data_IF_069789456553
#
_entry.id   IF_069789456553
#
_cell.length_a   1.000
_cell.length_b   1.000
_cell.length_c   1.000
_cell.angle_alpha   90.00
_cell.angle_beta   90.00
_cell.angle_gamma   90.00
#
_symmetry.space_group_name_H-M   'P 1'
#
loop_
_entity.id
_entity.type
_entity.pdbx_description
1 polymer ?
#
# COMPACT_ATOMS: atom_id res chain seq x y z
N UNK A 1 -9.86 39.04 37.42
CA UNK A 1 -10.29 39.56 36.38
C UNK A 1 -10.61 40.56 35.89
N UNK A 2 -10.04 41.46 34.92
CA UNK A 2 -10.89 41.21 33.68
C UNK A 2 -10.75 40.26 32.83
N UNK A 3 -12.18 39.57 32.81
CA UNK A 3 -12.01 38.70 31.37
C UNK A 3 -12.24 38.99 29.97
N UNK A 4 -11.89 38.88 28.96
CA UNK A 4 -11.92 38.70 27.66
C UNK A 4 -12.06 37.55 27.05
N UNK A 5 -13.01 36.60 26.49
CA UNK A 5 -12.99 35.53 25.93
C UNK A 5 -12.54 35.43 24.43
N UNK A 6 -12.53 33.72 24.10
CA UNK A 6 -12.65 33.72 22.64
C UNK A 6 -11.73 33.74 21.49
N UNK A 7 -11.03 33.08 21.16
CA UNK A 7 -10.92 32.74 19.25
C UNK A 7 -10.47 30.95 19.65
N UNK A 8 -11.36 30.49 20.06
CA UNK A 8 -11.93 28.97 19.50
C UNK A 8 -12.05 29.28 17.88
N UNK A 9 -11.01 29.18 17.06
CA UNK A 9 -11.56 29.53 15.69
C UNK A 9 -10.04 29.28 14.99
N UNK A 10 -9.44 28.56 13.49
CA UNK A 10 -8.77 28.46 13.22
C UNK A 10 -8.52 27.49 12.22
N UNK A 11 -9.40 26.62 11.27
CA UNK A 11 -9.34 26.16 10.09
C UNK A 11 -7.78 25.21 9.68
N UNK A 12 -7.46 23.98 10.90
CA UNK A 12 -6.12 23.13 10.81
C UNK A 12 -6.13 22.22 9.72
N UNK A 13 -6.66 22.13 8.61
CA UNK A 13 -7.20 21.40 7.76
C UNK A 13 -6.14 22.57 6.38
N UNK A 14 -4.92 22.68 6.62
CA UNK A 14 -3.88 23.05 5.76
C UNK A 14 -3.23 21.78 5.80
N UNK A 15 -2.73 21.44 4.76
CA UNK A 15 -2.59 19.36 4.50
C UNK A 15 -1.33 19.40 5.41
N UNK A 16 -1.58 18.56 6.39
CA UNK A 16 -0.38 18.23 7.57
C UNK A 16 0.91 17.95 6.81
N UNK A 17 1.91 17.98 7.37
CA UNK A 17 2.98 17.83 6.32
C UNK A 17 2.90 15.96 6.68
N UNK A 18 3.28 15.44 6.00
CA UNK A 18 3.67 13.69 6.02
C UNK A 18 4.30 13.42 7.50
N UNK A 19 5.06 14.12 7.61
CA UNK A 19 6.01 13.95 8.40
C UNK A 19 6.54 14.85 9.35
N UNK A 20 6.29 14.78 11.27
CA UNK A 20 7.38 15.91 11.73
C UNK A 20 8.40 16.19 11.65
N UNK A 21 9.41 17.07 11.77
CA UNK A 21 10.81 17.05 11.74
C UNK A 21 11.84 15.74 12.19
N UNK A 22 11.05 14.97 13.59
CA UNK A 22 11.34 13.73 13.93
C UNK A 22 11.02 12.71 13.84
N UNK A 23 10.02 12.53 12.55
CA UNK A 23 10.00 11.48 11.88
C UNK A 23 10.38 11.15 10.82
N UNK A 24 10.29 12.53 9.89
CA UNK A 24 11.13 12.97 8.89
C UNK A 24 12.73 12.01 9.01
N UNK A 25 13.34 12.46 10.27
CA UNK A 25 14.49 12.39 10.94
C UNK A 25 14.76 10.84 10.51
N UNK A 26 13.83 9.54 11.65
CA UNK A 26 13.53 8.65 11.62
C UNK A 26 13.60 7.70 10.44
N UNK A 27 12.53 8.63 9.49
CA UNK A 27 12.81 7.64 8.21
C UNK A 27 13.71 7.61 7.47
N UNK A 28 14.63 8.75 7.37
CA UNK A 28 15.84 9.16 7.06
C UNK A 28 16.78 8.26 7.50
N UNK A 29 17.51 7.77 8.93
CA UNK A 29 17.71 7.30 9.29
C UNK A 29 17.94 5.55 9.21
N UNK A 30 15.79 5.26 8.77
CA UNK A 30 16.06 3.43 8.90
C UNK A 30 16.46 3.27 7.81
N UNK A 31 16.46 1.90 7.64
CA UNK A 31 16.86 1.07 6.12
C UNK A 31 15.64 0.29 5.88
N UNK A 32 14.68 0.69 6.43
CA UNK A 32 13.32 -0.04 6.52
C UNK A 32 13.01 0.53 5.23
N UNK A 33 13.35 1.97 4.91
CA UNK A 33 12.65 2.83 3.71
C UNK A 33 13.04 2.07 2.65
N UNK A 34 14.75 1.97 2.28
CA UNK A 34 14.92 1.53 1.23
C UNK A 34 14.50 0.08 1.36
N UNK A 35 14.30 -0.83 2.15
CA UNK A 35 13.59 -1.87 1.88
C UNK A 35 12.00 -1.74 1.16
N UNK A 36 11.19 -1.12 1.77
CA UNK A 36 10.04 -0.41 1.18
C UNK A 36 10.15 0.21 -0.48
N UNK A 37 11.14 0.81 -0.30
CA UNK A 37 11.41 1.53 -1.56
C UNK A 37 11.98 0.29 -2.56
N UNK A 38 12.23 -0.91 -2.64
CA UNK A 38 12.62 -2.04 -3.47
C UNK A 38 11.42 -2.70 -3.40
N UNK A 39 10.69 -3.35 -2.73
CA UNK A 39 9.85 -4.13 -2.21
C UNK A 39 8.15 -3.40 -3.14
N UNK A 40 8.34 -2.30 -3.15
CA UNK A 40 7.30 -2.00 -3.51
C UNK A 40 7.02 -2.03 -5.56
N UNK A 41 8.44 -1.82 -5.74
CA UNK A 41 8.22 -2.04 -7.22
C UNK A 41 8.29 -3.16 -7.81
N UNK A 42 8.98 -4.18 -6.80
CA UNK A 42 8.95 -5.90 -6.93
C UNK A 42 7.30 -5.79 -6.98
N UNK A 43 6.99 -5.55 -6.08
CA UNK A 43 5.28 -5.82 -5.91
C UNK A 43 4.46 -5.93 -6.88
N UNK A 44 4.40 -4.76 -7.70
CA UNK A 44 4.40 -4.25 -8.54
C UNK A 44 4.33 -4.78 -10.14
N UNK A 45 5.57 -5.25 -10.24
CA UNK A 45 6.14 -6.28 -11.46
C UNK A 45 5.13 -7.84 -11.42
N UNK A 46 5.81 -7.72 -9.95
CA UNK A 46 4.62 -9.38 -9.80
C UNK A 46 3.48 -8.93 -9.96
N UNK A 47 2.04 -7.99 -9.42
CA UNK A 47 1.41 -7.50 -9.89
C UNK A 47 0.56 -7.95 -11.52
N UNK A 48 1.98 -7.31 -12.39
CA UNK A 48 1.68 -6.94 -13.51
C UNK A 48 1.35 -8.41 -14.45
N UNK A 49 2.09 -8.90 -13.89
CA UNK A 49 2.76 -10.27 -14.46
C UNK A 49 1.79 -11.60 -14.21
N UNK A 50 0.74 -11.30 -12.57
CA UNK A 50 -0.12 -11.91 -12.37
C UNK A 50 -1.09 -11.65 -12.80
N UNK A 51 -1.87 -10.80 -13.67
CA UNK A 51 -2.81 -9.91 -14.22
C UNK A 51 -2.67 -10.37 -15.97
N UNK A 52 -1.57 -10.67 -16.27
CA UNK A 52 -1.81 -11.23 -17.41
C UNK A 52 -2.08 -12.71 -17.70
N UNK A 53 -1.13 -13.32 -16.36
CA UNK A 53 -1.41 -14.98 -16.47
C UNK A 53 -3.02 -15.02 -16.00
N UNK A 54 -4.16 -14.44 -15.12
CA UNK A 54 -5.36 -14.37 -14.73
C UNK A 54 -5.92 -14.16 -15.84
N UNK A 55 -5.61 -13.01 -16.60
CA UNK A 55 -6.92 -12.37 -17.59
C UNK A 55 -6.46 -13.24 -19.16
N UNK A 56 -5.42 -14.32 -19.10
CA UNK A 56 -5.21 -15.30 -20.10
C UNK A 56 -6.18 -16.53 -19.98
N UNK A 57 -6.06 -16.90 -18.84
CA UNK A 57 -6.45 -18.30 -18.09
C UNK A 57 -8.00 -17.71 -18.41
N UNK A 58 -8.21 -16.72 -17.70
CA UNK A 58 -10.18 -16.40 -18.03
C UNK A 58 -10.75 -16.59 -19.22
N UNK A 59 -9.56 -15.72 -20.54
CA UNK A 59 -10.28 -15.88 -21.81
C UNK A 59 -10.40 -16.82 -22.53
N UNK A 60 -9.38 -17.50 -22.29
CA UNK A 60 -8.67 -19.15 -22.87
C UNK A 60 -8.93 -20.03 -22.59
N UNK A 61 -8.98 -20.23 -21.05
CA UNK A 61 -9.57 -21.30 -20.47
C UNK A 61 -8.39 -22.39 -19.50
N UNK A 62 -6.90 -21.64 -20.35
CA UNK A 62 -6.01 -22.22 -20.02
C UNK A 62 -4.30 -21.72 -19.21
N UNK A 63 -3.97 -22.54 -19.06
CA UNK A 63 -2.61 -21.64 -17.91
C UNK A 63 -3.45 -21.98 -16.28
N UNK A 64 -3.91 -22.43 -16.12
CA UNK A 64 -4.75 -22.46 -14.21
C UNK A 64 -3.56 -22.55 -13.18
N UNK A 65 -2.92 -23.43 -13.53
CA UNK A 65 -1.46 -23.37 -12.93
C UNK A 65 -0.52 -22.27 -12.43
N UNK A 66 -0.09 -22.14 -13.74
CA UNK A 66 0.10 -20.68 -13.55
C UNK A 66 -0.04 -19.12 -13.42
N UNK A 67 -1.57 -19.16 -13.69
CA UNK A 67 -2.65 -18.22 -12.85
C UNK A 67 -2.63 -18.75 -11.26
N UNK A 68 -2.62 -19.71 -10.21
CA UNK A 68 -2.71 -19.90 -9.06
C UNK A 68 -1.05 -19.76 -8.74
N UNK A 69 0.24 -20.17 -9.37
CA UNK A 69 1.28 -20.00 -9.02
C UNK A 69 1.81 -18.40 -8.65
N UNK A 70 1.41 -17.55 -9.97
CA UNK A 70 1.66 -15.94 -9.97
C UNK A 70 0.67 -15.15 -8.55
N UNK A 71 -0.50 -15.85 -8.29
CA UNK A 71 -1.16 -15.53 -7.14
C UNK A 71 -0.86 -16.22 -5.83
N UNK A 72 -0.31 -17.30 -5.88
CA UNK A 72 0.59 -17.50 -4.41
C UNK A 72 1.78 -17.06 -3.96
N UNK A 73 3.07 -16.97 -5.06
CA UNK A 73 3.96 -16.26 -5.18
C UNK A 73 3.54 -14.94 -4.85
N UNK A 74 2.71 -14.22 -5.72
CA UNK A 74 1.96 -12.51 -5.13
C UNK A 74 1.74 -12.15 -3.81
N UNK A 75 1.02 -13.75 -3.52
CA UNK A 75 0.61 -13.26 -1.71
C UNK A 75 2.10 -13.63 -0.75
N UNK A 76 2.92 -14.32 -0.69
CA UNK A 76 3.48 -14.13 -0.04
C UNK A 76 4.82 -12.88 0.15
N UNK A 77 4.51 -12.39 -1.15
CA UNK A 77 5.23 -11.21 -1.35
C UNK A 77 4.28 -9.64 -0.59
N UNK A 78 3.39 -10.06 -0.72
CA UNK A 78 2.03 -9.00 -0.18
C UNK A 78 2.78 -9.30 1.67
N UNK A 79 2.66 -10.48 2.05
CA UNK A 79 2.88 -10.21 3.47
C UNK A 79 3.66 -10.13 3.62
N UNK A 80 5.36 -9.91 2.91
CA UNK A 80 6.61 -10.02 3.31
C UNK A 80 6.73 -8.34 2.88
N UNK A 81 5.53 -7.36 2.22
CA UNK A 81 5.90 -5.83 1.92
C UNK A 81 4.86 -5.61 3.54
N UNK A 82 4.09 -6.13 3.67
CA UNK A 82 2.76 -5.53 4.66
C UNK A 82 3.95 -6.10 5.92
N UNK A 83 4.39 -7.03 6.30
CA UNK A 83 5.34 -6.94 7.58
C UNK A 83 6.44 -6.41 7.87
N UNK A 84 7.00 -5.84 6.86
CA UNK A 84 8.31 -4.67 6.37
C UNK A 84 7.97 -3.75 6.60
N UNK A 85 6.25 -3.65 6.27
CA UNK A 85 5.53 -1.93 6.19
C UNK A 85 5.41 -1.57 7.63
N UNK A 86 4.90 -2.90 8.06
CA UNK A 86 4.37 -2.70 9.96
C UNK A 86 5.43 -2.23 10.68
N UNK A 87 6.79 -2.93 10.39
CA UNK A 87 8.42 -2.47 11.09
C UNK A 87 8.33 -1.42 10.67
N UNK A 88 8.37 -0.61 9.34
CA UNK A 88 8.83 0.51 9.21
C UNK A 88 7.66 1.89 9.82
N UNK A 89 6.64 1.38 9.81
CA UNK A 89 5.72 2.41 10.52
C UNK A 89 5.67 2.41 12.07
N UNK A 90 6.11 1.43 12.54
CA UNK A 90 6.60 1.06 14.34
C UNK A 90 7.59 1.86 14.40
N UNK A 91 8.61 2.11 13.37
CA UNK A 91 9.84 2.30 14.31
C UNK A 91 9.58 4.71 13.73
N UNK A 92 9.01 5.20 12.19
CA UNK A 92 8.39 6.07 12.21
C UNK A 92 7.63 6.79 12.83
N UNK A 93 6.99 6.13 13.34
CA UNK A 93 5.24 6.87 13.79
C UNK A 93 5.23 6.01 15.21
N UNK A 94 5.82 4.63 15.80
CA UNK A 94 5.90 4.30 16.93
C UNK A 94 4.36 3.29 17.03
N UNK A 95 3.69 3.09 15.50
CA UNK A 95 2.70 1.94 15.78
C UNK A 95 2.87 1.30 14.70
N UNK A 96 2.30 0.14 14.71
CA UNK A 96 2.59 -1.25 13.76
C UNK A 96 1.52 -1.13 12.72
N UNK A 97 0.70 -0.18 12.55
CA UNK A 97 -0.04 0.25 11.71
C UNK A 97 -1.16 1.42 11.46
N UNK A 98 -1.86 1.85 10.43
CA UNK A 98 -2.60 2.62 10.74
C UNK A 98 -2.17 4.28 11.13
N UNK A 99 -1.03 4.58 11.07
CA UNK A 99 -0.40 5.61 11.35
C UNK A 99 -1.48 6.76 10.60
N UNK A 100 -1.63 7.51 11.10
CA UNK A 100 -2.95 8.50 10.50
C UNK A 100 -2.31 9.05 9.18
N UNK A 101 -0.75 9.61 8.69
CA UNK A 101 -0.84 9.83 7.34
C UNK A 101 -0.84 8.64 6.37
N UNK A 102 -1.01 7.54 6.84
CA UNK A 102 -1.10 6.37 6.40
C UNK A 102 -2.59 5.28 6.41
N UNK A 103 -3.33 5.86 7.08
CA UNK A 103 -4.42 4.72 7.46
C UNK A 103 -5.20 4.59 6.56
N UNK A 104 -5.56 5.10 5.39
CA UNK A 104 -6.46 4.43 4.43
C UNK A 104 -5.73 3.76 3.47
N UNK A 105 -4.19 3.69 3.33
CA UNK A 105 -3.27 2.89 2.53
C UNK A 105 -3.53 1.50 3.22
N UNK A 106 -3.45 1.24 4.88
CA UNK A 106 -3.86 0.31 5.65
C UNK A 106 -4.42 -0.27 5.09
N UNK A 107 -5.91 0.37 5.57
CA UNK A 107 -7.31 -0.17 4.91
C UNK A 107 -7.29 -0.81 4.17
N UNK A 108 -7.00 -0.53 2.41
CA UNK A 108 -6.97 -1.05 1.33
C UNK A 108 -5.54 -1.94 1.57
N UNK A 109 -4.79 -2.04 1.98
CA UNK A 109 -3.37 -3.03 1.96
C UNK A 109 -4.45 -4.21 2.44
N UNK A 110 -5.02 -3.92 4.09
CA UNK A 110 -5.65 -5.33 4.45
C UNK A 110 -7.11 -5.56 3.55
N UNK A 111 -7.65 -4.91 3.24
CA UNK A 111 -8.27 -5.59 2.36
C UNK A 111 -7.54 -5.98 1.30
N UNK A 112 -6.41 -5.97 0.44
CA UNK A 112 -6.11 -6.50 -0.86
C UNK A 112 -5.85 -8.05 -0.14
N UNK A 113 -4.91 -7.78 1.18
CA UNK A 113 -4.27 -9.28 2.06
C UNK A 113 -5.88 -9.61 2.08
N UNK A 114 -6.73 -9.93 2.83
CA UNK A 114 -8.04 -10.82 3.33
C UNK A 114 -8.57 -11.23 2.08
N UNK A 115 -9.04 -10.34 0.89
CA UNK A 115 -8.73 -10.95 -0.51
C UNK A 115 -7.52 -12.20 -1.04
N UNK A 116 -6.56 -12.04 -0.85
CA UNK A 116 -5.01 -12.99 -1.33
C UNK A 116 -5.50 -14.13 -0.30
N UNK A 117 -5.95 -13.76 1.37
CA UNK A 117 -5.91 -15.07 1.74
C UNK A 117 -7.10 -15.80 1.60
N UNK A 118 -8.32 -14.83 1.16
CA UNK A 118 -9.69 -15.94 1.05
C UNK A 118 -9.36 -16.71 -0.51
N UNK A 119 -8.73 -16.39 -1.23
CA UNK A 119 -8.19 -16.61 -2.23
C UNK A 119 -7.30 -18.26 -2.10
N UNK A 120 -6.64 -18.28 -0.95
CA UNK A 120 -5.82 -19.32 -0.87
C UNK A 120 -6.20 -20.31 -0.05
N UNK A 121 -7.19 -20.21 1.36
CA UNK A 121 -8.60 -20.61 1.37
C UNK A 121 -8.84 -21.48 0.55
N UNK A 122 -9.40 -20.72 -0.21
CA UNK A 122 -10.41 -21.30 -1.34
C UNK A 122 -9.26 -22.87 -2.25
N UNK A 123 -8.22 -21.96 -2.65
CA UNK A 123 -7.32 -23.26 -3.27
C UNK A 123 -6.73 -24.06 -2.66
N UNK A 124 -6.37 -24.25 -1.64
CA UNK A 124 -6.14 -25.25 -0.76
C UNK A 124 -6.89 -26.06 0.17
N UNK A 125 -7.98 -25.37 0.28
CA UNK A 125 -9.46 -25.97 0.44
C UNK A 125 -10.62 -26.70 -0.63
N UNK A 126 -9.79 -26.84 -1.85
CA UNK A 126 -11.21 -26.77 -2.61
C UNK A 126 -12.44 -26.05 -2.77
N UNK A 127 -12.18 -25.20 -2.06
CA UNK A 127 -13.71 -24.71 -2.11
C UNK A 127 -13.87 -23.55 -3.62
N UNK A 128 -15.24 -23.98 -4.23
CA UNK A 128 -15.53 -23.27 -5.61
C UNK A 128 -14.62 -23.44 -6.50
N UNK A 129 -15.34 -23.07 -7.76
CA UNK A 129 -14.29 -22.87 -8.82
C UNK A 129 -13.08 -22.45 -9.13
N UNK A 130 -12.46 -22.68 -10.04
CA UNK A 130 -11.47 -21.93 -10.32
C UNK A 130 -11.79 -20.66 -10.62
N UNK A 131 -12.59 -20.82 -11.86
CA UNK A 131 -13.46 -19.02 -12.18
C UNK A 131 -13.50 -18.34 -10.69
N UNK A 132 -14.47 -19.03 -10.05
CA UNK A 132 -14.85 -17.57 -8.66
C UNK A 132 -13.60 -17.05 -8.21
N UNK A 133 -12.50 -18.37 -7.92
CA UNK A 133 -11.30 -17.71 -7.33
C UNK A 133 -10.89 -16.96 -8.37
N UNK A 134 -10.27 -17.12 -9.54
CA UNK A 134 -10.14 -15.79 -10.27
C UNK A 134 -10.45 -14.90 -10.11
N UNK A 135 -12.17 -14.04 -9.88
CA UNK A 135 -12.69 -13.33 -9.80
C UNK A 135 -12.25 -12.70 -8.01
N UNK A 136 -11.65 -13.42 -6.85
CA UNK A 136 -11.58 -13.15 -5.75
C UNK A 136 -10.24 -11.87 -6.05
N UNK A 137 -9.20 -12.79 -7.20
CA UNK A 137 -7.96 -12.32 -7.12
C UNK A 137 -8.08 -11.22 -7.76
N UNK A 138 -9.07 -10.92 -8.99
CA UNK A 138 -9.24 -9.66 -9.88
C UNK A 138 -9.64 -8.79 -8.53
N UNK A 139 -11.16 -8.83 -7.95
CA UNK A 139 -11.09 -7.73 -6.85
C UNK A 139 -10.17 -7.73 -5.84
N UNK A 140 -8.80 -8.58 -5.82
CA UNK A 140 -8.04 -8.16 -4.73
C UNK A 140 -7.19 -7.14 -5.80
N UNK A 141 -7.11 -7.57 -7.03
CA UNK A 141 -6.57 -6.45 -7.99
C UNK A 141 -6.76 -5.11 -8.37
N UNK A 142 -8.37 -4.79 -8.09
CA UNK A 142 -8.66 -3.56 -8.56
C UNK A 142 -8.92 -2.67 -6.93
N UNK A 143 -8.72 -3.70 -5.54
CA UNK A 143 -8.08 -2.74 -5.04
C UNK A 143 -6.68 -2.43 -4.90
N UNK A 144 -5.97 -3.33 -5.09
CA UNK A 144 -4.70 -2.86 -5.34
C UNK A 144 -4.10 -1.55 -5.98
N UNK A 145 -4.99 -1.90 -6.98
CA UNK A 145 -4.64 -0.33 -7.63
C UNK A 145 -4.77 1.17 -7.58
N UNK A 146 -6.30 1.17 -6.55
CA UNK A 146 -6.33 1.98 -5.56
C UNK A 146 -5.21 2.29 -4.59
N UNK A 147 -4.54 1.40 -4.15
CA UNK A 147 -3.02 1.38 -2.99
C UNK A 147 -1.91 2.22 -4.30
N UNK A 148 -1.83 1.60 -5.42
CA UNK A 148 -0.99 2.53 -6.25
C UNK A 148 -0.90 3.58 -6.53
N UNK A 149 -2.27 4.13 -6.89
CA UNK A 149 -2.72 5.42 -7.51
C UNK A 149 -2.26 6.30 -6.07
N UNK A 150 -2.34 5.83 -4.69
CA UNK A 150 -2.35 6.79 -3.73
C UNK A 150 -1.18 7.23 -3.36
N UNK A 151 0.12 5.94 -3.85
CA UNK A 151 1.42 6.06 -3.77
C UNK A 151 1.98 7.34 -4.67
N UNK A 152 0.99 6.42 -5.88
CA UNK A 152 1.92 7.46 -7.06
C UNK A 152 1.31 9.15 -6.74
N UNK A 153 0.42 9.46 -6.21
CA UNK A 153 -0.23 10.98 -5.94
C UNK A 153 0.95 11.65 -4.82
N UNK A 154 1.07 10.72 -3.57
CA UNK A 154 2.53 11.05 -2.80
C UNK A 154 3.66 10.88 -3.03
N UNK A 155 3.96 10.48 -3.94
CA UNK A 155 5.17 10.52 -5.09
C UNK A 155 5.34 11.85 -5.51
N UNK A 156 4.12 11.95 -6.60
CA UNK A 156 4.40 13.47 -7.54
C UNK A 156 3.99 14.47 -6.37
N UNK A 157 3.40 14.55 -5.11
CA UNK A 157 3.27 15.69 -3.83
C UNK A 157 4.87 15.72 -3.12
N UNK A 158 5.26 15.35 -3.18
CA UNK A 158 6.58 15.07 -2.38
C UNK A 158 7.87 15.25 -3.52
N UNK A 159 7.81 15.34 -4.77
CA UNK A 159 8.47 16.18 -5.58
C UNK A 159 8.16 17.11 -6.11
N UNK A 160 6.70 17.83 -5.78
CA UNK A 160 6.47 19.23 -5.86
C UNK A 160 7.12 19.95 -5.03
N UNK A 161 6.94 19.35 -3.81
CA UNK A 161 7.49 20.70 -2.34
C UNK A 161 8.97 20.55 -2.39
N UNK A 162 9.34 19.61 -2.64
CA UNK A 162 11.24 19.14 -3.19
C UNK A 162 11.62 20.53 -3.67
N UNK A 163 10.97 20.27 -5.27
CA UNK A 163 11.14 22.12 -5.95
C UNK A 163 10.62 23.24 -5.54
N UNK A 164 9.72 23.46 -4.82
CA UNK A 164 9.42 24.80 -3.70
C UNK A 164 10.51 24.94 -2.70
N UNK A 165 11.08 24.02 -2.21
CA UNK A 165 11.90 23.95 -1.21
C UNK A 165 13.42 24.46 -2.22
N UNK A 166 13.88 24.19 -3.18
CA UNK A 166 14.72 24.39 -3.58
C UNK A 166 14.46 25.92 -4.19
N UNK A 167 13.51 26.19 -4.63
CA UNK A 167 13.53 27.55 -5.34
C UNK A 167 13.53 28.94 -4.39
N UNK A 168 13.16 28.34 -2.98
CA UNK A 168 13.30 28.94 -1.69
C UNK A 168 14.51 29.35 -1.04
N UNK A 169 15.14 28.19 -1.44
CA UNK A 169 16.70 28.35 -0.98
C UNK A 169 17.86 28.63 -2.04
N UNK A 170 17.43 28.88 -2.95
CA UNK A 170 18.57 29.73 -4.31
C UNK A 170 18.12 31.00 -4.65
#
# INVERSE_FOLDING_TARGET
>A
MPHTAAAFGGNGYQGSALYTPEERKRRDETYWTVVQGILAPVQFLVFAISLVLVSRYLMTGSGEVFADASIVFKTLILYTIMVTGSIWEKVVFGKWLFARPFFWEDVFSMLVLALHTAYLIMLFGGIGSTRERMLIALAAYAVYVINAAQFLLKLRAARLQANQDLAVTG
#
